data_IF_667454195933
#
_entry.id   IF_667454195933
#
_cell.length_a   1.000
_cell.length_b   1.000
_cell.length_c   1.000
_cell.angle_alpha   90.00
_cell.angle_beta   90.00
_cell.angle_gamma   90.00
#
_symmetry.space_group_name_H-M   'P 1'
#
loop_
_entity.id
_entity.type
_entity.pdbx_description
1 polymer ?
#
# COMPACT_ATOMS: atom_id res chain seq x y z
N UNK A 1 -22.59 39.59 37.87
CA UNK A 1 -23.86 39.51 36.46
C UNK A 1 -23.69 38.21 35.75
N UNK A 2 -24.90 37.24 35.30
CA UNK A 2 -24.99 36.01 35.68
C UNK A 2 -25.00 35.22 34.01
N UNK A 3 -24.13 34.02 34.79
CA UNK A 3 -23.53 32.83 33.74
C UNK A 3 -25.07 32.50 33.68
N UNK A 4 -25.29 31.96 32.53
CA UNK A 4 -26.55 31.49 32.14
C UNK A 4 -26.06 30.29 31.62
N UNK A 5 -26.38 29.15 32.20
CA UNK A 5 -26.23 27.18 32.26
C UNK A 5 -26.95 27.11 31.15
N UNK A 6 -26.83 26.73 29.98
CA UNK A 6 -27.61 25.67 29.16
C UNK A 6 -27.27 24.31 28.97
N UNK A 7 -28.39 23.58 30.05
CA UNK A 7 -28.41 22.42 29.69
C UNK A 7 -29.28 21.76 28.37
N UNK A 8 -28.14 20.82 27.82
CA UNK A 8 -29.12 20.13 27.19
C UNK A 8 -29.46 18.73 27.11
N UNK A 9 -30.30 18.41 27.74
CA UNK A 9 -31.19 17.23 27.80
C UNK A 9 -31.57 16.63 26.74
N UNK A 10 -30.97 15.83 26.44
CA UNK A 10 -31.92 15.20 24.64
C UNK A 10 -30.88 13.59 24.92
N UNK A 11 -32.03 12.31 24.91
CA UNK A 11 -32.10 11.29 24.87
C UNK A 11 -31.31 10.73 24.17
N UNK A 12 -29.99 10.15 24.06
CA UNK A 12 -29.78 9.17 22.55
C UNK A 12 -30.50 7.55 22.96
N UNK A 13 -31.78 7.64 21.76
CA UNK A 13 -31.43 6.06 21.49
C UNK A 13 -30.76 5.12 20.77
N UNK A 14 -30.36 4.47 21.61
CA UNK A 14 -29.41 3.54 20.72
C UNK A 14 -29.33 2.38 19.65
N UNK A 15 -29.10 2.64 18.61
CA UNK A 15 -29.12 1.95 17.50
C UNK A 15 -27.96 1.46 17.40
N UNK A 16 -28.13 -0.18 17.64
CA UNK A 16 -27.29 -1.44 18.01
C UNK A 16 -27.56 -1.88 16.50
N UNK A 17 -26.18 -1.66 15.71
CA UNK A 17 -25.65 -2.00 14.53
C UNK A 17 -24.50 -2.36 14.02
N UNK A 18 -24.01 -3.09 14.90
CA UNK A 18 -22.88 -4.37 14.58
C UNK A 18 -23.19 -5.14 13.70
N UNK A 19 -21.99 -5.04 12.46
CA UNK A 19 -22.04 -5.94 11.21
C UNK A 19 -21.38 -7.29 11.79
N UNK A 20 -21.97 -8.91 12.46
CA UNK A 20 -21.24 -9.71 12.65
C UNK A 20 -20.77 -10.25 11.51
N UNK A 21 -19.21 -10.17 11.34
CA UNK A 21 -18.02 -11.46 10.27
C UNK A 21 -18.14 -12.29 11.16
N UNK A 22 -19.31 -12.80 10.93
CA UNK A 22 -19.04 -14.56 11.23
C UNK A 22 -20.30 -15.42 10.29
N UNK A 23 -19.13 -15.75 8.89
CA UNK A 23 -20.06 -16.88 8.01
C UNK A 23 -19.00 -17.31 7.48
N UNK A 24 -18.92 -18.74 8.23
CA UNK A 24 -18.36 -20.18 7.99
C UNK A 24 -19.05 -20.61 6.63
N UNK A 25 -18.32 -20.14 5.27
CA UNK A 25 -18.48 -20.94 4.44
C UNK A 25 -18.08 -22.47 4.54
N UNK A 26 -19.15 -23.20 3.83
CA UNK A 26 -18.78 -24.57 3.95
C UNK A 26 -18.44 -24.99 2.66
N UNK A 27 -17.30 -26.04 2.60
CA UNK A 27 -16.58 -26.73 2.00
C UNK A 27 -17.42 -27.38 0.26
N UNK A 28 -17.81 -26.77 -0.44
CA UNK A 28 -17.97 -27.28 -1.85
C UNK A 28 -17.14 -28.56 -1.75
N UNK A 29 -17.49 -30.01 -1.73
CA UNK A 29 -16.65 -31.14 -2.46
C UNK A 29 -16.71 -31.19 -3.92
N UNK A 30 -16.03 -31.13 -4.79
CA UNK A 30 -16.07 -32.05 -6.57
C UNK A 30 -15.41 -31.31 -7.34
N UNK A 31 -14.19 -31.53 -7.50
CA UNK A 31 -13.67 -31.62 -9.10
C UNK A 31 -13.30 -32.67 -9.22
N UNK A 32 -13.66 -33.20 -10.40
CA UNK A 32 -13.23 -33.92 -10.77
C UNK A 32 -11.97 -34.76 -11.84
N UNK A 33 -11.15 -34.85 -11.55
CA UNK A 33 -9.95 -35.78 -12.67
C UNK A 33 -9.42 -35.04 -13.92
N UNK A 34 -8.15 -34.46 -13.77
CA UNK A 34 -7.37 -34.81 -14.89
C UNK A 34 -6.54 -33.68 -15.49
N UNK A 35 -5.56 -33.40 -14.49
CA UNK A 35 -4.65 -32.35 -14.71
C UNK A 35 -3.32 -33.26 -15.06
N UNK A 36 -3.04 -33.71 -16.09
CA UNK A 36 -1.28 -34.46 -16.32
C UNK A 36 -0.05 -33.40 -15.85
N UNK A 37 0.63 -33.96 -15.09
CA UNK A 37 1.61 -33.42 -14.89
C UNK A 37 3.11 -33.59 -16.45
N UNK A 38 3.56 -32.62 -17.19
CA UNK A 38 4.40 -32.42 -18.08
C UNK A 38 5.69 -32.70 -17.24
N UNK A 39 6.38 -33.52 -17.52
CA UNK A 39 7.51 -33.93 -17.12
C UNK A 39 8.54 -34.13 -18.10
N UNK A 40 9.14 -32.78 -18.43
CA UNK A 40 10.24 -32.48 -19.59
C UNK A 40 11.54 -33.17 -19.51
N UNK A 41 12.41 -34.15 -19.67
CA UNK A 41 13.37 -34.55 -19.76
C UNK A 41 13.96 -34.32 -20.98
N UNK A 42 15.18 -33.55 -20.25
CA UNK A 42 15.79 -32.97 -21.36
C UNK A 42 17.47 -34.65 -21.39
N UNK A 43 17.07 -34.97 -22.70
CA UNK A 43 18.29 -35.69 -23.23
C UNK A 43 19.46 -34.74 -23.97
N UNK A 44 20.43 -34.97 -23.03
CA UNK A 44 21.77 -34.59 -23.71
C UNK A 44 21.88 -35.60 -25.02
N UNK A 45 22.33 -34.93 -25.80
CA UNK A 45 22.56 -34.94 -27.66
C UNK A 45 24.26 -34.61 -27.40
N UNK A 46 25.80 -35.41 -27.61
CA UNK A 46 26.67 -34.79 -27.56
C UNK A 46 27.65 -34.76 -28.89
N UNK A 47 28.12 -33.53 -29.63
CA UNK A 47 28.91 -33.39 -30.14
C UNK A 47 29.21 -33.44 -31.88
N UNK A 48 29.62 -32.89 -32.75
CA UNK A 48 30.85 -32.38 -32.73
C UNK A 48 31.85 -31.08 -32.74
N UNK A 49 33.25 -31.39 -32.69
CA UNK A 49 34.58 -30.04 -32.63
C UNK A 49 34.06 -29.30 -34.00
N UNK A 50 34.32 -28.07 -34.33
CA UNK A 50 34.59 -27.46 -35.17
C UNK A 50 35.51 -25.96 -35.11
N UNK A 51 36.12 -25.80 -35.11
CA UNK A 51 37.36 -24.24 -34.96
C UNK A 51 36.82 -22.95 -36.12
N UNK A 52 36.10 -22.25 -35.96
CA UNK A 52 36.75 -21.08 -36.66
C UNK A 52 36.67 -19.56 -35.39
N UNK A 53 37.68 -19.05 -35.29
CA UNK A 53 37.82 -17.65 -34.65
C UNK A 53 37.33 -16.78 -35.84
N UNK A 54 36.22 -16.06 -35.01
CA UNK A 54 35.60 -14.84 -35.83
C UNK A 54 35.14 -13.51 -34.81
N UNK A 55 36.31 -12.46 -34.59
CA UNK A 55 35.63 -11.95 -33.22
C UNK A 55 34.85 -11.06 -33.86
N UNK A 56 33.30 -11.27 -32.99
CA UNK A 56 32.01 -10.37 -32.61
C UNK A 56 31.94 -9.72 -31.41
N UNK A 57 32.64 -8.37 -31.92
CA UNK A 57 32.15 -7.39 -30.58
C UNK A 57 31.16 -7.54 -30.00
N UNK A 58 31.10 -8.02 -28.66
CA UNK A 58 29.73 -8.02 -27.69
C UNK A 58 29.89 -6.20 -27.27
N UNK A 59 28.95 -5.83 -27.85
CA UNK A 59 27.94 -4.48 -27.96
C UNK A 59 27.42 -5.13 -26.78
N UNK A 60 27.61 -5.03 -25.18
CA UNK A 60 26.26 -5.17 -24.30
C UNK A 60 25.40 -4.18 -24.57
N UNK A 61 24.16 -4.40 -25.77
CA UNK A 61 23.19 -3.68 -25.58
C UNK A 61 21.93 -4.33 -24.68
N UNK A 62 21.68 -4.32 -23.27
CA UNK A 62 20.93 -4.40 -22.34
C UNK A 62 20.40 -3.86 -21.60
N UNK A 63 19.90 -2.29 -22.34
CA UNK A 63 19.47 -1.52 -21.99
C UNK A 63 17.73 -2.14 -21.94
N UNK A 64 17.67 -2.87 -20.76
CA UNK A 64 15.78 -3.19 -20.77
C UNK A 64 15.13 -2.00 -19.93
N UNK A 65 14.58 -1.44 -21.29
CA UNK A 65 13.55 -0.06 -20.51
C UNK A 65 12.30 -0.60 -19.69
N UNK A 66 12.96 -1.32 -18.62
CA UNK A 66 11.74 -2.00 -17.75
C UNK A 66 11.12 -0.48 -17.75
N UNK A 67 9.60 0.04 -17.71
CA UNK A 67 8.72 0.31 -17.95
C UNK A 67 8.33 1.31 -16.66
N UNK A 68 8.48 2.34 -15.76
CA UNK A 68 8.62 2.64 -14.62
C UNK A 68 7.40 1.97 -14.09
N UNK A 69 7.08 1.66 -12.87
CA UNK A 69 6.14 1.24 -11.78
C UNK A 69 5.14 2.28 -11.95
N UNK A 70 5.60 3.60 -11.24
CA UNK A 70 4.96 4.62 -11.10
C UNK A 70 5.29 5.63 -12.17
N UNK A 71 3.89 6.08 -12.19
CA UNK A 71 4.17 7.38 -13.43
C UNK A 71 5.18 8.99 -12.76
N UNK A 72 5.83 9.87 -13.86
CA UNK A 72 6.24 11.03 -13.59
C UNK A 72 5.09 11.43 -13.19
N UNK A 73 5.94 12.65 -11.87
CA UNK A 73 5.28 13.73 -11.57
C UNK A 73 4.75 15.11 -12.39
N UNK A 74 3.79 15.36 -13.18
CA UNK A 74 4.05 16.74 -14.06
C UNK A 74 3.29 17.82 -13.15
N UNK A 75 3.72 18.82 -13.78
CA UNK A 75 3.40 20.35 -12.89
C UNK A 75 2.23 20.27 -12.37
N UNK A 76 0.76 19.83 -13.09
CA UNK A 76 -0.16 19.67 -12.73
C UNK A 76 -0.83 18.86 -11.22
N UNK A 77 0.36 17.56 -11.66
CA UNK A 77 0.03 16.72 -10.29
C UNK A 77 0.46 17.39 -9.32
N UNK A 78 1.36 18.15 -9.23
CA UNK A 78 2.41 19.01 -8.35
C UNK A 78 1.26 20.04 -7.23
N UNK A 79 0.50 20.76 -8.40
CA UNK A 79 0.07 22.06 -8.21
C UNK A 79 -1.88 21.07 -6.89
N UNK A 80 -1.96 19.84 -7.69
CA UNK A 80 -3.36 19.15 -7.20
C UNK A 80 -2.96 18.74 -5.58
N UNK A 81 -1.30 18.08 -5.81
CA UNK A 81 -0.65 17.43 -4.75
C UNK A 81 -1.10 18.62 -3.74
N UNK A 82 -0.29 19.88 -4.10
CA UNK A 82 -0.40 21.12 -3.09
C UNK A 82 -1.18 21.47 -2.52
N UNK A 83 -2.65 21.28 -3.34
CA UNK A 83 -4.02 21.98 -2.58
C UNK A 83 -4.32 20.69 -1.65
N UNK A 84 -3.69 19.76 -2.20
CA UNK A 84 -5.10 18.29 -1.55
C UNK A 84 -4.02 18.12 0.04
N UNK A 85 -2.80 18.60 -0.10
CA UNK A 85 -2.34 18.58 1.42
C UNK A 85 -2.29 19.75 1.97
N UNK A 86 -2.72 21.19 1.50
CA UNK A 86 -2.79 22.57 2.16
C UNK A 86 -1.50 23.09 1.75
N UNK A 87 -0.35 22.58 1.31
CA UNK A 87 1.14 22.61 1.75
C UNK A 87 1.72 22.11 0.80
N UNK A 88 2.92 22.74 -0.08
CA UNK A 88 3.89 22.27 -1.31
C UNK A 88 4.44 20.30 -0.39
N UNK A 89 4.37 20.04 -1.58
CA UNK A 89 5.02 18.44 -1.36
C UNK A 89 6.50 18.41 -0.67
N UNK A 90 6.86 17.79 0.05
CA UNK A 90 8.19 16.90 0.18
C UNK A 90 8.26 15.72 -0.19
N UNK A 91 9.31 15.79 -0.81
CA UNK A 91 10.61 14.08 -1.11
C UNK A 91 9.68 13.84 -2.24
N UNK A 92 9.03 14.58 -3.29
CA UNK A 92 7.84 13.79 -4.21
C UNK A 92 8.58 13.40 -5.55
N UNK A 93 8.33 12.00 -5.32
CA UNK A 93 9.11 11.19 -6.64
C UNK A 93 8.49 10.71 -7.88
N UNK A 94 7.36 10.32 -7.44
CA UNK A 94 6.39 9.54 -8.66
C UNK A 94 5.09 9.71 -7.85
N UNK A 95 3.90 9.81 -9.07
CA UNK A 95 2.35 9.53 -9.06
C UNK A 95 2.71 7.57 -8.55
N UNK A 96 1.66 7.15 -7.33
CA UNK A 96 2.06 6.03 -7.38
C UNK A 96 0.51 4.79 -7.46
N UNK A 97 -0.43 5.79 -7.15
CA UNK A 97 -2.49 5.59 -7.29
C UNK A 97 -2.81 6.80 -7.80
N UNK A 98 -3.85 7.07 -8.54
CA UNK A 98 -4.91 7.65 -8.65
C UNK A 98 -5.67 7.26 -8.41
N UNK A 99 -6.90 8.12 -8.32
CA UNK A 99 -8.64 7.92 -7.61
C UNK A 99 -9.33 8.09 -9.18
N UNK A 100 -10.16 7.26 -9.39
CA UNK A 100 -11.28 7.65 -10.83
C UNK A 100 -10.88 8.57 -11.00
N UNK A 101 -11.43 9.89 -10.72
CA UNK A 101 -11.00 11.23 -11.63
C UNK A 101 -9.93 11.55 -11.37
N UNK A 102 -8.73 10.94 -12.11
CA UNK A 102 -7.47 11.20 -12.50
C UNK A 102 -6.32 11.91 -11.62
N UNK A 103 -7.32 12.69 -10.24
CA UNK A 103 -6.20 12.99 -9.44
C UNK A 103 -5.69 12.10 -8.79
N UNK A 104 -4.12 12.63 -8.32
CA UNK A 104 -3.07 11.81 -7.38
C UNK A 104 -3.88 11.16 -6.16
N UNK A 105 -3.64 10.19 -5.68
CA UNK A 105 -4.16 9.54 -4.78
C UNK A 105 -3.24 9.05 -3.35
N UNK A 106 -2.00 8.46 -4.40
CA UNK A 106 -0.98 8.28 -3.71
C UNK A 106 0.46 8.64 -4.33
N UNK A 107 1.07 9.60 -3.46
CA UNK A 107 2.41 9.73 -4.42
C UNK A 107 3.53 8.66 -3.60
N UNK A 108 4.54 8.64 -4.53
CA UNK A 108 5.63 7.52 -4.00
C UNK A 108 6.82 8.91 -3.43
N UNK A 109 7.43 8.88 -2.19
CA UNK A 109 8.59 9.58 -1.95
C UNK A 109 9.71 9.33 -2.09
N UNK A 110 10.91 10.44 -2.04
CA UNK A 110 11.99 10.05 -1.83
C UNK A 110 12.55 9.79 -0.20
N UNK A 111 13.70 8.79 -0.13
CA UNK A 111 13.77 8.28 1.25
C UNK A 111 14.01 9.50 2.22
N UNK A 112 14.91 10.43 2.16
CA UNK A 112 15.66 11.40 2.15
C UNK A 112 14.59 13.03 1.88
N UNK A 113 14.39 14.19 2.65
CA UNK A 113 14.47 15.11 1.89
C UNK A 113 15.38 16.36 1.16
N UNK A 114 15.28 17.08 0.51
CA UNK A 114 16.18 18.30 0.10
C UNK A 114 17.63 18.81 0.79
N UNK A 115 17.31 18.88 2.06
CA UNK A 115 18.24 18.77 3.15
C UNK A 115 18.98 17.73 3.46
N UNK A 116 18.84 17.07 3.27
CA UNK A 116 19.38 15.24 4.04
C UNK A 116 18.43 14.54 5.01
N UNK A 117 17.81 15.11 5.44
CA UNK A 117 17.02 14.75 6.79
C UNK A 117 15.87 13.45 6.26
N UNK A 118 16.34 12.25 6.99
CA UNK A 118 15.26 11.04 6.82
C UNK A 118 14.13 11.66 6.37
N UNK A 119 13.46 10.29 5.37
CA UNK A 119 11.78 10.75 5.47
C UNK A 119 11.95 9.12 5.32
N UNK A 120 11.42 8.35 6.06
CA UNK A 120 10.95 6.49 6.26
C UNK A 120 9.67 6.91 4.84
N UNK A 121 8.75 7.29 5.35
CA UNK A 121 7.43 7.72 4.40
C UNK A 121 7.97 7.17 3.30
N UNK A 122 7.88 5.95 2.46
CA UNK A 122 7.73 5.81 0.97
C UNK A 122 6.60 6.55 0.25
N UNK A 123 5.17 6.13 0.86
CA UNK A 123 3.83 6.13 0.14
C UNK A 123 3.51 7.16 0.52
N UNK A 124 2.65 8.04 0.33
CA UNK A 124 2.11 9.06 1.36
C UNK A 124 0.72 9.51 0.66
N UNK A 125 -0.41 9.11 1.34
CA UNK A 125 -2.10 9.44 1.30
C UNK A 125 -2.09 11.21 1.14
N UNK A 126 -2.33 11.34 -0.43
CA UNK A 126 -2.83 12.85 -0.77
C UNK A 126 -4.36 12.93 -0.87
N UNK A 127 -4.82 12.13 -1.32
CA UNK A 127 -6.44 12.53 -1.23
C UNK A 127 -7.67 12.75 -0.30
N UNK A 128 -7.79 13.79 -0.32
CA UNK A 128 -8.32 14.11 1.16
C UNK A 128 -9.94 13.39 1.70
N UNK A 129 -10.26 13.03 0.91
CA UNK A 129 -11.60 11.92 1.30
C UNK A 129 -11.11 10.96 1.63
N UNK A 130 -9.96 9.71 1.31
CA UNK A 130 -9.22 8.61 1.68
C UNK A 130 -8.41 9.30 3.20
N UNK A 131 -7.74 10.53 3.42
CA UNK A 131 -7.31 10.40 4.37
C UNK A 131 -8.50 10.69 5.64
N UNK A 132 -9.50 11.72 5.49
CA UNK A 132 -10.60 11.71 6.12
C UNK A 132 -11.42 10.69 6.52
N UNK A 133 -11.38 9.51 5.69
CA UNK A 133 -12.26 8.56 6.24
C UNK A 133 -11.49 7.52 7.00
N UNK A 134 -10.16 7.71 6.95
CA UNK A 134 -9.06 6.76 7.19
C UNK A 134 -8.95 7.24 8.77
N UNK A 135 -8.51 8.69 8.68
CA UNK A 135 -8.91 9.45 10.37
C UNK A 135 -10.15 8.65 10.93
N UNK A 136 -11.59 8.46 10.65
CA UNK A 136 -12.44 8.19 11.21
C UNK A 136 -11.98 7.34 11.94
N UNK A 137 -12.17 6.07 10.47
CA UNK A 137 -11.57 4.71 11.40
C UNK A 137 -10.28 4.35 12.53
N UNK A 138 -9.29 5.50 12.40
CA UNK A 138 -7.96 5.73 13.09
C UNK A 138 -9.16 5.96 14.29
N UNK A 139 -9.75 6.80 14.86
CA UNK A 139 -10.55 7.51 15.72
C UNK A 139 -11.15 6.15 16.74
N UNK A 140 -12.02 4.91 15.74
CA UNK A 140 -12.81 4.06 16.35
C UNK A 140 -11.64 3.10 17.39
N UNK A 141 -10.37 3.36 16.92
CA UNK A 141 -9.48 2.57 18.26
C UNK A 141 -8.99 1.14 16.89
N UNK A 142 -9.39 0.67 16.25
CA UNK A 142 -9.71 -0.19 15.11
C UNK A 142 -7.82 -0.33 15.48
N UNK A 143 -7.31 -0.01 15.14
CA UNK A 143 -5.69 -0.12 15.10
C UNK A 143 -5.02 -0.83 16.38
N UNK A 144 -5.88 -0.64 17.06
CA UNK A 144 -5.85 -1.61 18.79
C UNK A 144 -5.98 -2.83 18.44
N UNK A 145 -7.31 -2.90 17.67
CA UNK A 145 -7.30 -4.42 17.59
C UNK A 145 -6.92 -5.33 16.76
N UNK A 146 -6.24 -4.39 15.13
CA UNK A 146 -5.24 -4.63 14.46
C UNK A 146 -4.35 -5.30 14.90
N UNK A 147 -3.52 -4.64 16.08
CA UNK A 147 -2.44 -5.03 16.78
C UNK A 147 -2.37 -6.36 17.51
N UNK A 148 -3.56 -6.18 18.77
CA UNK A 148 -3.70 -7.62 19.54
C UNK A 148 -4.02 -8.40 18.18
N UNK A 149 -4.57 -8.90 17.02
CA UNK A 149 -4.47 -9.87 16.22
C UNK A 149 -3.09 -10.15 15.66
N UNK A 150 -2.14 -9.20 15.72
CA UNK A 150 -0.93 -10.11 15.53
C UNK A 150 -0.30 -11.49 16.16
N UNK A 151 -0.26 -11.10 17.86
CA UNK A 151 -0.40 -11.90 19.04
C UNK A 151 -1.02 -13.28 18.97
N UNK A 152 -2.21 -13.42 18.16
CA UNK A 152 -3.26 -14.19 18.30
C UNK A 152 -3.25 -15.00 17.14
N UNK A 153 -2.69 -14.61 15.80
CA UNK A 153 -3.03 -15.01 14.19
C UNK A 153 -1.35 -14.84 13.62
N UNK A 154 -0.84 -16.19 13.82
CA UNK A 154 0.76 -16.39 13.25
C UNK A 154 0.50 -15.85 11.87
N UNK A 155 -0.24 -16.44 10.75
CA UNK A 155 -0.39 -15.99 9.45
C UNK A 155 -0.33 -14.82 9.07
N UNK A 156 -1.41 -13.99 10.00
CA UNK A 156 -1.29 -12.84 9.33
C UNK A 156 0.02 -11.57 10.42
N UNK A 157 0.88 -12.19 11.35
CA UNK A 157 1.99 -11.69 11.79
C UNK A 157 3.11 -12.00 10.58
N UNK A 158 3.42 -13.57 10.21
CA UNK A 158 3.87 -13.95 9.29
C UNK A 158 3.59 -12.80 7.68
N UNK A 159 2.28 -12.86 7.56
CA UNK A 159 2.28 -11.98 6.56
C UNK A 159 2.44 -10.15 6.60
N UNK A 160 2.35 -9.96 7.83
CA UNK A 160 2.48 -8.10 7.80
C UNK A 160 3.86 -8.30 8.65
N UNK A 161 4.69 -8.75 8.79
CA UNK A 161 6.17 -9.06 8.47
C UNK A 161 6.96 -9.08 7.34
N UNK A 162 6.12 -10.04 6.21
CA UNK A 162 6.94 -9.90 5.07
C UNK A 162 6.05 -8.17 3.90
N UNK A 163 5.32 -8.17 4.63
CA UNK A 163 4.90 -6.52 4.31
C UNK A 163 5.58 -5.46 4.44
N UNK A 164 6.61 -5.37 5.95
CA UNK A 164 7.54 -5.10 6.01
C UNK A 164 9.32 -4.59 5.61
N UNK A 165 9.35 -6.14 5.23
CA UNK A 165 10.38 -6.60 4.33
C UNK A 165 10.42 -5.57 2.86
N UNK A 166 8.98 -6.27 2.46
CA UNK A 166 8.96 -5.64 1.09
C UNK A 166 8.92 -4.10 0.99
N UNK A 167 8.30 -3.71 2.03
CA UNK A 167 8.26 -1.72 1.82
C UNK A 167 9.76 -1.23 2.60
N UNK A 168 10.77 -2.09 3.26
CA UNK A 168 12.17 -1.52 2.77
C UNK A 168 13.14 -2.03 2.05
N UNK A 169 12.46 -2.96 0.76
CA UNK A 169 13.60 -3.60 0.05
C UNK A 169 13.38 -2.41 -1.33
N UNK A 170 11.57 -1.72 -1.25
CA UNK A 170 10.81 -0.83 -2.17
C UNK A 170 12.12 0.72 -1.68
N UNK A 171 12.21 0.77 -0.66
CA UNK A 171 12.57 2.02 -0.16
C UNK A 171 14.09 1.99 -0.37
N UNK A 172 14.91 0.79 -0.31
CA UNK A 172 16.12 0.61 0.02
C UNK A 172 16.57 0.98 -1.42
N UNK A 173 16.17 0.31 -2.61
CA UNK A 173 15.89 0.28 -4.25
C UNK A 173 16.13 1.98 -4.18
N UNK A 174 15.78 2.38 -3.53
CA UNK A 174 15.75 4.10 -3.99
C UNK A 174 16.93 4.85 -3.58
N UNK A 175 17.21 4.53 -2.15
CA UNK A 175 18.00 5.07 -1.37
C UNK A 175 17.90 4.57 -0.04
N UNK A 176 19.33 3.82 0.33
CA UNK A 176 19.09 3.27 1.84
C UNK A 176 19.15 4.07 3.24
N UNK A 177 18.41 3.92 4.05
CA UNK A 177 18.66 4.72 5.40
C UNK A 177 19.21 4.02 6.47
N UNK A 178 19.98 2.89 6.03
CA UNK A 178 20.91 2.03 6.99
C UNK A 178 19.98 2.03 8.25
N UNK A 179 18.54 1.92 8.09
CA UNK A 179 17.82 1.49 9.38
C UNK A 179 16.95 0.84 8.57
N UNK A 180 15.79 -0.38 9.69
CA UNK A 180 15.07 -1.15 9.63
C UNK A 180 13.45 -0.51 9.91
N UNK A 181 13.96 0.95 10.38
CA UNK A 181 12.86 1.98 11.08
C UNK A 181 11.88 1.80 9.35
N UNK A 182 10.22 1.33 9.78
CA UNK A 182 9.52 2.14 8.64
C UNK A 182 8.49 2.91 8.86
N UNK A 183 7.36 3.63 8.05
CA UNK A 183 6.33 4.18 8.60
C UNK A 183 5.50 2.91 9.16
N UNK A 184 4.21 3.54 9.58
CA UNK A 184 2.93 3.11 10.01
C UNK A 184 3.39 1.93 11.40
N UNK A 185 4.24 1.77 11.78
CA UNK A 185 4.18 0.84 13.07
C UNK A 185 4.69 -0.57 12.78
N UNK A 186 5.36 -0.63 11.56
CA UNK A 186 6.15 -2.37 11.46
C UNK A 186 6.91 -2.97 11.57
N UNK A 187 7.02 -4.11 11.93
CA UNK A 187 6.05 -5.31 11.94
C UNK A 187 5.22 -5.12 13.20
N UNK A 188 5.47 -4.89 14.07
CA UNK A 188 5.57 -5.22 15.35
C UNK A 188 4.28 -4.19 16.07
N UNK A 189 3.65 -3.52 15.13
CA UNK A 189 2.19 -2.92 16.08
C UNK A 189 1.26 -2.12 14.51
N UNK A 190 0.18 -2.26 14.95
CA UNK A 190 -0.55 -0.84 13.50
C UNK A 190 -1.01 0.11 14.06
N UNK A 191 -0.08 1.33 13.66
CA UNK A 191 0.15 2.87 14.05
C UNK A 191 -0.34 3.84 13.38
N UNK A 192 -0.77 3.76 12.43
CA UNK A 192 -1.31 4.39 11.11
C UNK A 192 -1.78 3.72 9.84
N UNK A 193 -3.26 3.86 10.21
CA UNK A 193 -3.65 3.03 8.80
C UNK A 193 -3.19 4.07 7.33
N UNK A 194 -3.61 5.43 7.77
CA UNK A 194 -2.62 5.80 6.32
C UNK A 194 -1.55 5.89 5.75
N UNK A 195 -0.47 5.24 5.99
CA UNK A 195 0.78 4.51 5.87
C UNK A 195 0.63 2.71 4.74
N UNK A 196 -0.77 2.31 5.73
CA UNK A 196 -0.99 0.77 5.25
C UNK A 196 -1.38 0.78 3.94
N UNK A 197 -3.12 2.11 3.55
CA UNK A 197 -3.80 2.01 2.48
C UNK A 197 -3.15 2.62 1.82
N UNK A 198 -1.94 4.10 1.90
CA UNK A 198 -1.23 4.19 0.64
C UNK A 198 -0.33 2.73 -0.04
N UNK A 199 0.28 2.02 0.99
CA UNK A 199 0.85 0.62 0.69
C UNK A 199 -0.09 -0.50 -0.14
N UNK A 200 -0.86 -0.35 -0.03
CA UNK A 200 -1.90 -1.30 -0.19
C UNK A 200 -2.08 -0.72 -1.83
N UNK A 201 -2.81 0.57 -2.09
CA UNK A 201 -3.27 1.41 -3.55
C UNK A 201 -1.83 1.52 -4.10
N UNK A 202 -0.63 1.98 -3.63
CA UNK A 202 0.70 1.39 -4.41
C UNK A 202 1.24 0.57 -5.06
N UNK A 203 0.97 -0.84 -3.93
CA UNK A 203 1.68 -2.61 -4.33
C UNK A 203 0.74 -3.22 -4.81
N UNK A 204 -0.31 -3.10 -4.56
CA UNK A 204 -1.81 -3.77 -4.57
C UNK A 204 -2.25 -4.95 -3.84
N UNK A 205 -3.19 -5.97 -4.47
CA UNK A 205 -3.66 -6.39 -3.33
C UNK A 205 -2.67 -7.42 -2.77
N UNK A 206 -2.68 -8.14 -1.32
CA UNK A 206 -2.57 -8.89 -0.79
C UNK A 206 -0.97 -8.49 -0.16
N UNK A 207 -0.64 -7.50 -0.34
CA UNK A 207 1.12 -7.19 0.30
C UNK A 207 1.05 -6.47 1.56
N UNK A 208 -0.37 -5.92 1.72
CA UNK A 208 -0.78 -4.81 3.20
C UNK A 208 -1.86 -5.61 3.46
N UNK A 209 -1.90 -6.24 4.31
CA UNK A 209 -2.90 -7.14 5.00
C UNK A 209 -4.04 -5.65 5.42
N UNK A 210 -3.11 -4.79 6.91
CA UNK A 210 -4.49 -4.30 7.50
C UNK A 210 -4.18 -2.86 6.12
N UNK A 211 -3.61 -2.56 5.30
CA UNK A 211 -4.16 -1.51 4.22
C UNK A 211 -4.97 -2.23 3.08
N UNK A 212 -5.50 -3.31 3.23
CA UNK A 212 -6.73 -3.99 2.52
C UNK A 212 -7.91 -3.94 2.98
N UNK A 213 -7.55 -4.61 4.73
CA UNK A 213 -8.74 -3.90 5.10
C UNK A 213 -9.28 -2.63 5.66
N UNK A 214 -8.53 -1.95 5.52
CA UNK A 214 -8.53 -0.48 5.27
C UNK A 214 -9.34 -0.04 3.55
N UNK A 215 -8.73 -0.84 3.09
CA UNK A 215 -9.34 -0.06 1.55
C UNK A 215 -10.71 -0.71 1.24
N UNK A 216 -11.04 -1.92 2.12
CA UNK A 216 -12.63 -2.29 2.56
C UNK A 216 -13.34 -1.63 2.79
N UNK A 217 -12.77 -1.12 3.88
CA UNK A 217 -13.41 -0.11 4.68
C UNK A 217 -13.88 1.37 4.21
N UNK A 218 -12.87 1.66 3.55
CA UNK A 218 -13.07 2.91 2.71
C UNK A 218 -14.11 2.73 1.72
N UNK A 219 -14.11 1.77 0.45
CA UNK A 219 -15.11 1.43 0.15
C UNK A 219 -16.52 0.88 -0.03
N UNK A 220 -16.41 0.51 1.39
CA UNK A 220 -18.34 0.80 2.41
C UNK A 220 -18.77 1.60 2.05
N UNK A 221 -17.79 2.47 2.73
CA UNK A 221 -18.27 3.89 3.13
C UNK A 221 -18.20 5.25 1.66
N UNK A 222 -18.09 4.36 0.62
CA UNK A 222 -18.69 5.09 -0.61
C UNK A 222 -17.47 5.37 -1.45
N UNK A 223 -16.30 5.36 -1.43
CA UNK A 223 -14.88 5.92 -1.87
C UNK A 223 -15.23 4.87 -3.07
N UNK A 224 -14.95 4.87 -4.43
CA UNK A 224 -14.25 6.40 -5.03
C UNK A 224 -14.70 6.97 -5.26
N UNK A 225 -16.45 7.30 -5.29
CA UNK A 225 -18.04 7.95 -5.42
C UNK A 225 -17.51 9.35 -5.13
N UNK A 226 -17.59 10.30 -6.15
CA UNK A 226 -17.77 11.80 -5.78
C UNK A 226 -16.21 12.59 -5.88
N UNK A 227 -16.06 13.82 -6.04
CA UNK A 227 -15.39 14.31 -6.34
C UNK A 227 -14.24 13.99 -4.88
N UNK A 228 -12.69 13.58 -5.80
CA UNK A 228 -11.77 13.91 -4.46
C UNK A 228 -10.60 15.01 -4.73
N UNK A 229 -11.09 16.13 -5.77
CA UNK A 229 -10.46 17.64 -5.42
C UNK A 229 -11.16 18.10 -4.38
N UNK A 230 -10.56 18.44 -3.16
CA UNK A 230 -11.20 19.10 -2.11
C UNK A 230 -11.85 20.29 -2.27
#
# INVERSE_FOLDING_TARGET
MAVTSFRFSGGLDAMDATPRIGGRGRLAEGCPQGCAVVHNSAVLAEGPTGRTAGGISLESVNSSTQTPRFEPVTDADREVIAQQLGRPPRALRAVAARCPGGHPSVVQTNPRLENGTPFPTLYYLTCPRLTSLVGTLEASGVMKEMTERLDTDPELAALYQRTHETYLAERDAIESLGTQVTAGGMPGRVKCLHVHLAHSLAAGPGVNPFGDETLEWVRAQGWPSGDCAG
#
